data_IF_657532800406
#
_entry.id   IF_657532800406
#
_cell.length_a   1.000
_cell.length_b   1.000
_cell.length_c   1.000
_cell.angle_alpha   90.00
_cell.angle_beta   90.00
_cell.angle_gamma   90.00
#
_symmetry.space_group_name_H-M   'P 1'
#
loop_
_entity.id
_entity.type
_entity.pdbx_description
1 polymer ?
#
# COMPACT_ATOMS: atom_id res chain seq x y z
N UNK A 1 -11.52 25.36 7.98
CA UNK A 1 -11.13 24.01 9.16
C UNK A 1 -12.43 22.19 9.60
N UNK A 2 -12.81 23.16 9.39
CA UNK A 2 -13.85 21.65 9.38
C UNK A 2 -13.72 21.00 8.14
N UNK A 3 -13.92 21.31 6.58
CA UNK A 3 -13.84 20.49 5.49
C UNK A 3 -12.96 20.40 5.22
N UNK A 4 -11.35 20.50 5.93
CA UNK A 4 -10.20 20.36 5.51
C UNK A 4 -10.05 18.54 6.50
N UNK A 5 -10.28 18.70 7.68
CA UNK A 5 -10.55 17.79 8.60
C UNK A 5 -11.11 16.32 8.18
N UNK A 6 -12.56 16.92 7.26
CA UNK A 6 -13.39 15.97 7.46
C UNK A 6 -13.06 15.23 5.68
N UNK A 7 -12.09 16.09 4.86
CA UNK A 7 -11.45 15.52 3.97
C UNK A 7 -10.19 14.45 4.57
N UNK A 8 -9.33 15.07 5.41
CA UNK A 8 -8.61 14.26 5.96
C UNK A 8 -8.99 13.06 6.31
N UNK A 9 -10.05 12.79 6.81
CA UNK A 9 -10.54 12.00 7.25
C UNK A 9 -10.90 10.72 6.05
N UNK A 10 -11.43 11.19 5.45
CA UNK A 10 -11.39 10.15 4.17
C UNK A 10 -10.38 9.92 3.72
N UNK A 11 -9.27 10.86 3.46
CA UNK A 11 -8.13 10.22 3.00
C UNK A 11 -7.64 9.17 3.50
N UNK A 12 -7.38 9.35 5.07
CA UNK A 12 -6.66 8.45 5.69
C UNK A 12 -7.63 7.59 5.50
N UNK A 13 -9.12 6.85 5.57
CA UNK A 13 -9.86 5.89 5.50
C UNK A 13 -9.58 5.13 3.96
N UNK A 14 -9.25 5.91 2.88
CA UNK A 14 -9.07 5.41 1.57
C UNK A 14 -7.34 4.48 1.23
N UNK A 15 -6.37 5.64 2.18
CA UNK A 15 -4.75 4.97 2.37
C UNK A 15 -5.19 3.70 3.36
N UNK A 16 -5.62 3.78 4.21
CA UNK A 16 -6.14 2.25 5.22
C UNK A 16 -6.83 1.01 4.09
N UNK A 17 -7.97 1.55 3.93
CA UNK A 17 -8.19 0.60 2.39
C UNK A 17 -7.16 0.18 1.55
N UNK A 18 -6.35 0.77 0.50
CA UNK A 18 -5.73 0.85 -0.27
C UNK A 18 -4.62 -0.65 0.13
N UNK A 19 -3.92 0.10 1.45
CA UNK A 19 -2.90 -0.60 2.75
C UNK A 19 -3.45 -2.19 2.45
N UNK A 20 -4.81 -2.42 2.68
CA UNK A 20 -5.54 -3.34 3.10
C UNK A 20 -5.06 -4.52 1.88
N UNK A 21 -5.68 -3.54 0.47
CA UNK A 21 -5.63 -4.23 -0.62
C UNK A 21 -4.24 -4.92 -1.26
N UNK A 22 -3.34 -3.81 -0.95
CA UNK A 22 -1.67 -4.03 -1.11
C UNK A 22 -1.22 -5.17 -0.34
N UNK A 23 -1.25 -5.69 0.63
CA UNK A 23 -1.51 -6.73 1.67
C UNK A 23 -2.50 -8.17 1.16
N UNK A 24 -3.28 -7.59 0.68
CA UNK A 24 -3.78 -9.40 0.41
C UNK A 24 -3.12 -9.33 -1.09
N UNK A 25 -2.64 -8.28 -1.91
CA UNK A 25 -1.90 -8.56 -3.11
C UNK A 25 -0.14 -9.22 -2.82
N UNK A 26 0.24 -8.72 -1.75
CA UNK A 26 1.63 -9.29 -1.29
C UNK A 26 1.29 -10.74 -0.83
N UNK A 27 0.25 -11.16 -0.10
CA UNK A 27 -0.47 -12.62 0.79
C UNK A 27 -0.36 -13.63 -0.79
N UNK A 28 -1.07 -13.25 -1.73
CA UNK A 28 -1.45 -14.24 -2.73
C UNK A 28 -0.42 -14.14 -3.54
N UNK A 29 0.64 -13.33 -3.70
CA UNK A 29 2.05 -13.55 -4.24
C UNK A 29 2.80 -14.47 -3.36
N UNK A 30 2.74 -14.37 -1.72
CA UNK A 30 3.72 -15.29 -1.40
C UNK A 30 2.73 -16.75 -1.25
N UNK A 31 1.87 -17.08 -1.71
CA UNK A 31 1.11 -17.98 -1.84
C UNK A 31 1.17 -19.05 -2.88
N UNK A 32 1.26 -18.10 -4.30
CA UNK A 32 1.30 -18.37 -5.72
C UNK A 32 3.05 -18.74 -5.73
N UNK A 33 4.44 -18.27 -4.93
CA UNK A 33 5.65 -18.90 -4.69
C UNK A 33 6.00 -19.63 -4.02
N UNK A 34 4.90 -20.44 -3.14
CA UNK A 34 4.94 -20.98 -2.08
C UNK A 34 4.46 -22.42 -2.37
N UNK A 35 3.33 -22.41 -3.34
CA UNK A 35 2.48 -23.00 -4.31
C UNK A 35 3.42 -23.49 -5.70
N UNK A 36 4.49 -22.72 -6.01
CA UNK A 36 5.15 -23.00 -7.34
C UNK A 36 6.34 -24.46 -6.65
N UNK A 37 7.04 -23.49 -5.15
CA UNK A 37 8.21 -24.07 -4.87
C UNK A 37 8.06 -26.16 -4.77
N UNK A 38 6.31 -25.75 -4.35
CA UNK A 38 5.82 -27.08 -4.39
C UNK A 38 6.03 -28.22 -5.00
N UNK A 39 5.23 -27.26 -6.31
CA UNK A 39 4.90 -28.15 -7.66
C UNK A 39 6.34 -28.92 -8.06
N UNK A 40 7.64 -28.11 -7.85
CA UNK A 40 8.52 -28.28 -8.49
C UNK A 40 9.58 -29.11 -7.44
N UNK A 41 9.45 -28.98 -6.07
CA UNK A 41 10.04 -30.46 -5.03
C UNK A 41 8.99 -31.45 -5.63
N UNK A 42 7.51 -31.53 -5.52
CA UNK A 42 6.92 -32.74 -5.87
C UNK A 42 7.25 -33.52 -7.40
N UNK A 43 8.10 -32.52 -8.43
CA UNK A 43 8.56 -33.19 -9.47
C UNK A 43 9.67 -33.81 -9.44
N UNK A 44 10.57 -33.23 -8.36
CA UNK A 44 12.18 -33.74 -8.14
C UNK A 44 11.72 -34.85 -7.40
N UNK A 45 10.86 -35.37 -6.62
CA UNK A 45 10.69 -36.53 -5.94
C UNK A 45 10.23 -37.16 -6.42
N UNK A 46 9.35 -37.16 -7.28
CA UNK A 46 9.06 -38.26 -8.25
C UNK A 46 10.05 -38.53 -9.25
N UNK A 47 11.06 -37.59 -9.45
CA UNK A 47 11.78 -38.17 -10.51
C UNK A 47 13.25 -39.18 -9.77
N UNK A 48 13.05 -38.60 -8.40
CA UNK A 48 14.06 -39.66 -7.84
C UNK A 48 13.54 -41.01 -7.56
N UNK A 49 11.88 -40.93 -7.13
CA UNK A 49 11.71 -42.38 -7.08
C UNK A 49 10.84 -43.47 -8.70
N UNK A 50 11.77 -43.10 -10.04
CA UNK A 50 11.74 -43.93 -10.85
C UNK A 50 12.68 -45.19 -11.42
N UNK A 51 12.40 -46.19 -11.18
CA UNK A 51 13.16 -47.58 -11.25
C UNK A 51 14.19 -47.89 -12.23
N UNK A 52 13.59 -47.23 -13.40
CA UNK A 52 14.47 -47.45 -14.47
C UNK A 52 13.26 -48.20 -15.80
N UNK A 53 12.06 -48.70 -14.95
CA UNK A 53 11.04 -49.18 -16.03
C UNK A 53 10.64 -48.79 -16.87
N UNK A 54 10.14 -49.36 -18.24
CA UNK A 54 9.65 -48.46 -19.28
C UNK A 54 8.22 -48.04 -18.72
N UNK A 55 7.26 -48.78 -18.18
CA UNK A 55 6.24 -48.10 -17.93
C UNK A 55 6.28 -47.10 -16.75
N UNK A 56 7.17 -47.00 -15.82
CA UNK A 56 7.35 -45.83 -15.12
C UNK A 56 7.58 -44.37 -15.62
N UNK A 57 8.65 -44.67 -16.64
CA UNK A 57 9.52 -43.94 -17.68
C UNK A 57 8.75 -43.24 -18.68
N UNK A 58 7.02 -44.02 -19.01
CA UNK A 58 6.16 -43.36 -19.96
C UNK A 58 5.38 -42.56 -18.88
N UNK A 59 5.09 -42.98 -17.78
CA UNK A 59 3.86 -42.33 -16.74
C UNK A 59 4.87 -41.43 -16.32
N UNK A 60 5.69 -41.06 -15.97
CA UNK A 60 6.81 -40.12 -15.47
C UNK A 60 6.82 -39.25 -16.62
N UNK A 61 7.19 -39.02 -17.80
CA UNK A 61 6.36 -38.13 -19.12
C UNK A 61 5.47 -37.44 -18.91
N UNK A 62 4.61 -37.89 -18.66
CA UNK A 62 2.93 -37.55 -18.78
C UNK A 62 2.70 -36.46 -17.47
N UNK A 63 3.45 -37.29 -16.69
CA UNK A 63 3.24 -36.33 -15.21
C UNK A 63 4.05 -35.46 -15.60
N UNK A 64 5.27 -35.08 -15.79
CA UNK A 64 6.15 -34.68 -16.29
C UNK A 64 5.71 -32.95 -17.52
N UNK A 65 5.23 -33.53 -18.29
CA UNK A 65 4.25 -32.58 -18.77
C UNK A 65 3.17 -31.90 -18.25
N UNK A 66 2.25 -32.31 -17.44
CA UNK A 66 1.35 -32.07 -16.45
C UNK A 66 2.24 -30.88 -15.81
N UNK A 67 3.32 -31.30 -15.09
CA UNK A 67 4.05 -30.61 -13.97
C UNK A 67 4.27 -28.99 -14.59
N UNK A 68 5.14 -29.15 -15.84
CA UNK A 68 5.28 -28.39 -17.21
C UNK A 68 4.54 -27.26 -17.03
N UNK A 69 2.66 -27.62 -17.75
CA UNK A 69 1.90 -26.73 -17.78
C UNK A 69 1.41 -26.25 -16.76
N UNK A 70 1.28 -26.29 -15.14
CA UNK A 70 1.28 -26.28 -14.22
C UNK A 70 2.39 -24.79 -13.54
N UNK A 71 3.24 -25.38 -14.03
CA UNK A 71 4.46 -24.35 -13.45
C UNK A 71 4.45 -23.27 -14.46
N UNK A 72 3.93 -23.63 -15.63
CA UNK A 72 3.89 -22.07 -16.55
C UNK A 72 2.64 -21.14 -15.86
N UNK A 73 1.66 -22.10 -15.46
CA UNK A 73 0.40 -21.45 -14.89
C UNK A 73 0.32 -20.64 -13.92
N UNK A 74 1.46 -21.05 -12.56
CA UNK A 74 2.01 -20.49 -11.83
C UNK A 74 2.89 -19.39 -12.29
N UNK A 75 3.50 -19.32 -13.08
CA UNK A 75 4.32 -17.91 -13.84
C UNK A 75 3.47 -17.07 -14.20
N UNK A 76 2.50 -17.07 -15.04
CA UNK A 76 1.79 -16.33 -15.60
C UNK A 76 0.35 -15.71 -14.52
N UNK A 77 0.14 -16.50 -13.12
CA UNK A 77 -0.50 -16.15 -12.14
C UNK A 77 0.87 -15.14 -11.61
N UNK A 78 1.86 -14.95 -11.73
CA UNK A 78 2.86 -14.58 -10.72
C UNK A 78 2.90 -13.26 -11.61
N UNK A 79 3.14 -13.56 -13.18
CA UNK A 79 3.27 -11.92 -13.60
C UNK A 79 2.09 -10.51 -13.56
N UNK A 80 0.76 -11.55 -13.59
CA UNK A 80 -0.51 -10.58 -13.09
C UNK A 80 -0.22 -9.97 -11.81
N UNK A 81 -0.06 -10.95 -10.72
CA UNK A 81 0.10 -9.98 -9.08
C UNK A 81 0.85 -9.38 -9.31
N UNK A 82 2.23 -9.62 -10.04
CA UNK A 82 3.04 -8.23 -10.22
C UNK A 82 2.70 -7.30 -11.00
N UNK A 83 2.01 -7.31 -11.70
CA UNK A 83 1.78 -6.13 -11.84
C UNK A 83 0.64 -5.25 -11.26
N UNK A 84 -0.23 -6.46 -10.32
CA UNK A 84 -1.33 -6.04 -9.47
C UNK A 84 -0.84 -5.12 -8.42
N UNK A 85 1.02 -6.08 -7.84
CA UNK A 85 1.75 -5.51 -6.68
C UNK A 85 1.94 -3.66 -6.85
N UNK A 86 2.19 -3.47 -8.08
CA UNK A 86 2.87 -2.40 -8.26
C UNK A 86 1.65 -1.67 -8.79
N UNK A 87 0.49 -1.66 -9.56
CA UNK A 87 -0.63 -0.78 -9.50
C UNK A 87 -1.12 -0.60 -7.88
N UNK A 88 -0.90 -1.37 -7.00
CA UNK A 88 -1.04 -1.02 -5.82
C UNK A 88 -0.44 -0.12 -4.91
N UNK A 89 0.82 -0.76 -5.19
CA UNK A 89 1.51 0.37 -4.65
C UNK A 89 1.67 1.28 -5.07
N UNK A 90 1.34 2.08 -6.15
CA UNK A 90 1.19 3.54 -6.70
C UNK A 90 -0.07 4.29 -6.50
N UNK A 91 -1.20 3.42 -6.59
CA UNK A 91 -2.11 3.98 -5.59
C UNK A 91 -1.83 4.10 -4.13
N UNK A 92 -1.47 3.05 -3.45
CA UNK A 92 -1.07 3.90 -1.98
C UNK A 92 -0.59 4.76 -2.01
N UNK A 93 0.75 4.58 -2.49
CA UNK A 93 1.66 5.96 -2.76
C UNK A 93 1.17 7.62 -2.82
N UNK A 94 -0.03 7.32 -4.00
CA UNK A 94 -0.47 8.65 -3.65
C UNK A 94 -1.97 9.02 -3.07
N UNK A 95 -2.56 8.21 -2.63
CA UNK A 95 -3.13 8.38 -1.26
C UNK A 95 -2.55 8.72 -0.35
N UNK A 96 -1.56 8.01 0.46
CA UNK A 96 -0.31 8.57 1.55
C UNK A 96 -0.24 10.05 0.88
N UNK A 97 0.40 10.72 -0.10
CA UNK A 97 0.85 12.12 -0.87
C UNK A 97 -0.85 12.67 -0.64
N UNK A 98 -1.96 12.38 -0.60
CA UNK A 98 -3.27 12.95 -0.49
C UNK A 98 -3.25 13.38 0.85
N UNK A 99 -3.00 12.57 1.88
CA UNK A 99 -2.98 12.22 3.46
C UNK A 99 -1.71 13.78 3.96
N UNK A 100 -0.81 13.27 3.28
CA UNK A 100 0.01 14.61 3.76
C UNK A 100 0.33 16.04 3.62
N UNK A 101 -0.47 15.83 2.04
CA UNK A 101 -0.99 17.41 1.42
C UNK A 101 -1.75 18.41 2.51
N UNK A 102 -3.35 17.09 2.81
CA UNK A 102 -4.31 17.75 3.90
C UNK A 102 -3.67 18.04 5.18
N UNK A 103 -2.45 17.39 5.66
CA UNK A 103 -1.90 17.46 7.26
C UNK A 103 -1.20 18.95 6.76
N UNK A 104 -1.01 19.05 5.54
CA UNK A 104 0.33 20.52 5.72
C UNK A 104 -0.38 21.44 5.53
N UNK A 105 -1.59 21.08 4.67
CA UNK A 105 -2.82 22.80 4.34
C UNK A 105 -3.42 22.92 6.10
N UNK A 106 -3.92 21.95 6.80
CA UNK A 106 -4.29 22.28 8.21
C UNK A 106 -3.34 22.86 8.86
N UNK A 107 -1.96 22.20 9.04
CA UNK A 107 -1.00 22.91 9.63
C UNK A 107 -0.84 24.58 9.75
N UNK A 108 -0.77 24.78 8.28
CA UNK A 108 -1.00 25.83 7.35
C UNK A 108 -1.74 26.62 8.08
N UNK A 109 -3.30 26.25 8.19
CA UNK A 109 -4.14 27.09 8.66
C UNK A 109 -4.46 27.31 10.05
N UNK A 110 -3.78 26.37 10.68
CA UNK A 110 -3.66 26.54 12.39
C UNK A 110 -2.67 27.54 12.49
N UNK A 111 -1.49 27.55 11.74
CA UNK A 111 -0.29 28.54 11.93
C UNK A 111 -1.23 29.91 11.48
N UNK A 112 -1.40 30.19 10.60
CA UNK A 112 -1.84 31.36 9.98
C UNK A 112 -2.98 31.76 11.06
N UNK A 113 -3.48 31.03 11.33
CA UNK A 113 -4.82 31.68 12.64
C UNK A 113 -4.19 31.76 13.65
N UNK A 114 -3.20 31.36 14.68
CA UNK A 114 -2.29 31.63 15.92
C UNK A 114 -1.54 32.77 15.49
N UNK A 115 -0.81 33.27 14.33
CA UNK A 115 -0.38 34.66 13.79
C UNK A 115 -1.53 35.88 13.90
N UNK A 116 -2.58 35.47 13.43
CA UNK A 116 -3.82 36.22 13.56
C UNK A 116 -4.26 36.56 14.78
N UNK A 117 -4.58 35.70 15.71
CA UNK A 117 -4.94 35.29 16.68
C UNK A 117 -4.05 36.85 17.78
N UNK A 118 -2.72 36.48 17.31
CA UNK A 118 -1.24 37.00 18.05
C UNK A 118 -1.48 38.33 18.02
N UNK A 119 -1.43 38.40 16.26
CA UNK A 119 -1.81 40.14 15.67
C UNK A 119 -3.01 41.30 16.35
N UNK A 120 -4.08 40.09 16.58
CA UNK A 120 -5.25 40.95 17.60
C UNK A 120 -4.86 41.50 18.70
N UNK A 121 -4.22 40.43 19.10
CA UNK A 121 -3.64 40.37 20.55
C UNK A 121 -3.25 41.99 20.79
N UNK A 122 -2.08 41.86 20.05
CA UNK A 122 -1.45 42.70 20.36
C UNK A 122 -1.73 44.18 19.65
N UNK A 123 -2.84 44.60 18.97
CA UNK A 123 -3.57 45.67 18.32
C UNK A 123 -4.26 45.88 19.39
N UNK A 124 -4.74 45.08 20.06
CA UNK A 124 -5.56 45.15 21.20
C UNK A 124 -5.06 45.71 22.56
N UNK A 125 -3.78 44.98 22.73
CA UNK A 125 -2.86 46.23 24.18
C UNK A 125 -2.86 47.02 23.79
N UNK A 126 -1.38 47.20 22.08
CA UNK A 126 -1.68 48.73 21.92
C UNK A 126 -2.64 49.81 21.78
N UNK A 127 -3.89 49.33 21.29
CA UNK A 127 -4.81 50.12 21.60
C UNK A 127 -4.96 50.96 22.88
N UNK A 128 -5.06 49.53 23.91
CA UNK A 128 -5.24 49.76 25.46
C UNK A 128 -3.97 50.68 26.16
N UNK A 129 -3.18 50.68 25.45
CA UNK A 129 -1.60 50.98 25.70
C UNK A 129 -1.86 52.84 25.46
N UNK A 130 -2.34 53.12 24.02
CA UNK A 130 -2.55 54.32 23.89
C UNK A 130 -3.90 55.40 24.64
N UNK A 131 -4.99 54.29 24.63
CA UNK A 131 -5.92 54.66 25.23
C UNK A 131 -5.27 55.21 26.67
N UNK A 132 -5.01 54.61 27.86
CA UNK A 132 -4.05 54.66 29.10
C UNK A 132 -3.59 56.16 29.48
N UNK A 133 -2.41 56.06 28.05
CA UNK A 133 -1.50 57.48 28.01
C UNK A 133 -2.25 58.35 27.03
N UNK A 134 -2.92 58.25 26.51
CA UNK A 134 -3.75 59.31 25.70
C UNK A 134 -4.78 60.16 26.94
N UNK A 135 -5.03 59.65 28.01
CA UNK A 135 -5.59 60.64 28.62
C UNK A 135 -5.17 61.30 29.45
N UNK A 136 -4.06 61.73 29.71
CA UNK A 136 -3.43 62.74 30.63
C UNK A 136 -3.79 64.15 29.59
#
# INVERSE_FOLDING_TARGET
>A
MRTLEILLKRANRQMEELAIKANQVVAHRNDLITRRATCEAATTAEAAMIDGSPLASMGFAAYLDLQKQRLRQFDEELQDVEAQHEAAQRELSRAFAEVKKLEMLIARQKEAKRLEDLQTEQSAFDERSSQMFGRN
#
